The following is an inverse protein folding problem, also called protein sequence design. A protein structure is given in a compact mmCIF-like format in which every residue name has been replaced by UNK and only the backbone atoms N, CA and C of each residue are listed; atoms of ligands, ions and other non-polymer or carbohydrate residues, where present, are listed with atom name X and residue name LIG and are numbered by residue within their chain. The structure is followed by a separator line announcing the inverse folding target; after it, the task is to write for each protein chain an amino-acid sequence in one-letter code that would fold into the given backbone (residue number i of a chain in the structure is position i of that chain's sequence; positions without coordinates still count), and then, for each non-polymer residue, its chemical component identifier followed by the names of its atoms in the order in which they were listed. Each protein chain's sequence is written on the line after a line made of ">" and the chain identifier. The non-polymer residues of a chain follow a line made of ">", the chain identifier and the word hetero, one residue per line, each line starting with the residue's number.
data_IF_155081530191
#
_entry.id   IF_155081530191
#
_cell.length_a   1.000
_cell.length_b   1.000
_cell.length_c   1.000
_cell.angle_alpha   90.00
_cell.angle_beta   90.00
_cell.angle_gamma   90.00
#
_symmetry.space_group_name_H-M   'P 1'
#
loop_
_entity.id
_entity.type
_entity.pdbx_description
1 polymer ?
#
# COMPACT_ATOMS: atom_id res chain seq x y z
N UNK A 1 4.12 -7.34 -7.55
CA UNK A 1 4.18 -8.29 -5.89
C UNK A 1 2.60 -8.28 -5.94
N UNK A 2 2.07 -9.49 -6.22
CA UNK A 2 1.08 -9.47 -5.28
C UNK A 2 1.43 -10.38 -4.25
N UNK A 3 0.42 -11.07 -3.60
CA UNK A 3 0.73 -11.26 -2.13
C UNK A 3 1.72 -12.66 -2.23
N UNK A 4 1.14 -13.56 -3.59
CA UNK A 4 1.81 -14.74 -3.67
C UNK A 4 3.56 -14.40 -4.20
N UNK A 5 3.91 -13.00 -5.05
CA UNK A 5 5.15 -13.19 -5.15
C UNK A 5 6.06 -12.09 -4.07
N UNK A 6 5.49 -11.83 -2.69
CA UNK A 6 6.00 -11.37 -1.53
C UNK A 6 6.39 -13.20 -1.02
N UNK A 7 5.12 -14.40 -0.47
CA UNK A 7 5.71 -15.26 0.23
C UNK A 7 6.81 -15.95 -0.52
N UNK A 8 6.51 -15.83 -2.20
CA UNK A 8 8.05 -16.31 -2.83
C UNK A 8 8.95 -16.02 -2.21
N UNK A 9 9.10 -14.76 -2.00
CA UNK A 9 10.63 -13.95 -1.60
C UNK A 9 10.85 -14.54 -0.09
N UNK A 10 9.99 -15.54 0.58
CA UNK A 10 10.56 -15.91 1.76
C UNK A 10 9.78 -14.63 3.40
N UNK A 11 8.78 -14.33 3.13
CA UNK A 11 7.83 -13.46 3.79
C UNK A 11 6.77 -14.37 4.30
N UNK A 12 6.37 -14.72 5.83
CA UNK A 12 5.18 -15.12 5.97
C UNK A 12 4.18 -14.30 5.86
N UNK A 13 2.80 -15.29 5.12
CA UNK A 13 1.73 -15.39 4.43
C UNK A 13 0.57 -13.83 5.37
N UNK A 14 1.10 -14.36 6.95
CA UNK A 14 0.06 -13.54 7.75
C UNK A 14 0.48 -12.07 7.90
N UNK A 15 2.04 -11.44 7.68
CA UNK A 15 2.73 -10.33 7.57
C UNK A 15 2.01 -9.83 6.01
N UNK A 16 2.01 -10.45 5.25
CA UNK A 16 2.36 -9.99 3.75
C UNK A 16 0.72 -9.59 3.82
N UNK A 17 0.05 -10.26 4.46
CA UNK A 17 -1.78 -9.63 4.70
C UNK A 17 -1.75 -8.60 5.34
N UNK A 18 -1.04 -8.52 6.72
CA UNK A 18 -1.06 -7.72 7.55
C UNK A 18 -0.96 -6.23 6.76
N UNK A 19 0.58 -5.81 6.66
CA UNK A 19 1.21 -5.16 5.51
C UNK A 19 -0.16 -5.02 4.54
N UNK A 20 -0.48 -5.41 3.45
CA UNK A 20 -1.31 -5.18 2.63
C UNK A 20 -2.41 -4.34 2.97
N UNK A 21 -3.11 -5.09 3.87
CA UNK A 21 -4.64 -4.52 4.80
C UNK A 21 -4.34 -2.72 4.95
N UNK A 22 -3.30 -2.60 5.83
CA UNK A 22 -2.91 -1.58 6.32
C UNK A 22 -2.31 -0.47 5.73
N UNK A 23 -1.17 -0.93 4.36
CA UNK A 23 -1.44 0.04 3.51
C UNK A 23 -2.49 0.34 2.91
N UNK A 24 -3.75 -0.16 2.18
CA UNK A 24 -4.60 -0.07 2.13
C UNK A 24 -5.40 0.77 2.80
N UNK A 25 -5.91 0.59 3.96
CA UNK A 25 -6.70 1.48 5.42
C UNK A 25 -6.06 2.76 5.50
N UNK A 26 -4.94 2.85 5.13
CA UNK A 26 -3.70 4.07 5.46
C UNK A 26 -4.36 5.62 4.45
N UNK A 27 -4.98 5.52 3.37
CA UNK A 27 -4.92 5.94 1.95
C UNK A 27 -5.44 6.99 2.19
N UNK A 28 -6.85 7.13 2.92
CA UNK A 28 -7.47 8.38 3.80
C UNK A 28 -6.29 9.35 4.33
N UNK A 29 -5.71 8.95 5.48
CA UNK A 29 -4.43 9.35 6.00
C UNK A 29 -3.34 10.32 5.06
N UNK A 30 -3.32 9.36 4.57
CA UNK A 30 -2.02 10.05 3.09
C UNK A 30 -2.33 11.35 2.20
N UNK A 31 -4.26 11.02 1.69
CA UNK A 31 -4.58 12.39 1.27
C UNK A 31 -4.66 13.71 1.92
N UNK A 32 -4.80 13.20 3.74
CA UNK A 32 -4.50 14.51 4.50
C UNK A 32 -3.30 15.11 4.89
N UNK A 33 -2.44 14.26 3.95
CA UNK A 33 -1.20 14.71 4.59
C UNK A 33 -0.75 16.24 3.98
N UNK A 34 0.13 16.78 4.64
CA UNK A 34 0.72 17.94 3.87
C UNK A 34 1.62 17.57 2.41
N UNK A 35 1.75 18.56 1.60
CA UNK A 35 2.96 17.76 0.41
C UNK A 35 4.14 17.92 0.83
N UNK A 36 4.55 16.78 0.76
CA UNK A 36 5.87 16.27 0.69
C UNK A 36 6.74 16.29 -0.63
N UNK A 37 7.95 16.47 -0.49
CA UNK A 37 9.06 16.18 -1.38
C UNK A 37 9.34 15.08 -2.25
N UNK A 38 9.60 14.61 -3.49
CA UNK A 38 9.36 13.23 -3.91
C UNK A 38 11.04 13.09 -3.76
N UNK A 39 11.58 12.00 -3.69
CA UNK A 39 12.64 11.35 -3.05
C UNK A 39 12.37 9.99 -4.46
N UNK A 40 11.69 9.11 -4.25
CA UNK A 40 11.23 7.78 -4.96
C UNK A 40 10.67 7.48 -5.77
N UNK A 41 11.16 6.87 -6.83
CA UNK A 41 10.04 7.00 -8.20
C UNK A 41 8.56 6.76 -7.71
N UNK A 42 8.08 5.69 -6.39
CA UNK A 42 6.85 4.97 -5.70
C UNK A 42 6.79 5.87 -4.79
N UNK A 43 6.31 6.74 -4.67
CA UNK A 43 6.34 7.45 -3.37
C UNK A 43 4.74 7.76 -3.28
N UNK A 44 3.86 8.19 -2.25
CA UNK A 44 2.67 8.01 -1.87
C UNK A 44 2.25 9.58 -2.08
N UNK A 45 2.90 10.04 -3.48
CA UNK A 45 2.16 11.72 -3.54
C UNK A 45 0.97 11.36 -4.59
N UNK A 46 1.04 12.16 -5.71
CA UNK A 46 0.11 12.25 -6.61
C UNK A 46 0.48 10.82 -7.80
N UNK A 47 1.77 10.54 -7.90
CA UNK A 47 1.86 9.23 -8.95
C UNK A 47 1.62 7.85 -8.46
N UNK A 48 0.88 7.86 -6.87
CA UNK A 48 0.68 6.89 -6.34
C UNK A 48 -0.69 6.71 -5.60
N UNK A 49 -2.13 6.67 -6.43
CA UNK A 49 -3.17 6.89 -5.47
C UNK A 49 -4.39 5.68 -5.25
N UNK A 50 -4.79 5.45 -4.68
CA UNK A 50 -5.69 4.53 -4.53
C UNK A 50 -6.88 5.08 -4.07
N UNK A 51 -8.35 4.22 -4.69
CA UNK A 51 -9.10 4.51 -4.02
C UNK A 51 -9.69 4.81 -2.23
N UNK A 52 -10.35 5.36 -1.65
CA UNK A 52 -10.04 5.30 -0.49
C UNK A 52 -11.44 4.48 0.07
N UNK A 53 -12.63 4.43 -0.38
CA UNK A 53 -13.90 3.31 -0.78
C UNK A 53 -13.29 2.59 -1.31
N UNK A 54 -12.73 1.36 -1.46
CA UNK A 54 -12.83 0.16 -2.08
C UNK A 54 -12.82 -1.23 -1.15
N UNK A 55 -13.11 -2.06 -1.91
CA UNK A 55 -12.73 -3.90 -1.43
C UNK A 55 -10.95 -4.16 -1.99
N UNK A 56 -10.70 -4.34 -1.11
CA UNK A 56 -9.28 -5.00 -1.07
C UNK A 56 -9.51 -6.53 -1.87
N UNK A 57 -9.07 -6.40 -2.72
CA UNK A 57 -9.38 -7.83 -3.63
C UNK A 57 -7.76 -8.27 -3.72
N UNK A 58 -6.97 -7.93 -3.07
CA UNK A 58 -5.78 -8.22 -3.09
C UNK A 58 -5.21 -9.13 -1.81
N UNK A 59 -6.40 -9.52 -1.06
CA UNK A 59 -6.39 -10.39 0.06
C UNK A 59 -6.27 -11.42 -0.05
#
# INVERSE_FOLDING_TARGET
>A
LSRGEIVERGWSEELAQRIIKAVARSEYKRRQAPPVIKVSSRAFGMGRRMPIARYIHEV
#
